data_IF_049748918214
#
_entry.id   IF_049748918214
#
_cell.length_a   1.000
_cell.length_b   1.000
_cell.length_c   1.000
_cell.angle_alpha   90.00
_cell.angle_beta   90.00
_cell.angle_gamma   90.00
#
_symmetry.space_group_name_H-M   'P 1'
#
loop_
_entity.id
_entity.type
_entity.pdbx_description
1 polymer ?
#
# COMPACT_ATOMS: atom_id res chain seq x y z
N UNK A 1 -7.27 26.22 22.30
CA UNK A 1 -6.31 25.25 21.88
C UNK A 1 -6.70 23.82 21.96
N UNK A 2 -7.38 23.23 21.13
CA UNK A 2 -7.55 21.31 21.13
C UNK A 2 -6.43 20.75 21.05
N UNK A 3 -5.78 19.75 22.40
CA UNK A 3 -5.50 18.71 22.00
C UNK A 3 -6.15 17.60 21.24
N UNK A 4 -5.41 16.47 21.31
CA UNK A 4 -6.17 15.92 20.93
C UNK A 4 -7.66 14.77 21.41
N UNK A 5 -8.41 14.07 20.69
CA UNK A 5 -9.49 13.71 21.25
C UNK A 5 -10.11 12.93 20.85
N UNK A 6 -10.29 11.79 21.44
CA UNK A 6 -11.33 10.67 21.40
C UNK A 6 -12.55 11.32 21.03
N UNK A 7 -13.49 12.38 21.24
CA UNK A 7 -14.35 12.34 20.60
C UNK A 7 -14.58 13.10 18.28
N UNK A 8 -13.94 12.09 18.07
CA UNK A 8 -13.69 12.99 16.88
C UNK A 8 -14.92 13.00 15.60
N UNK A 9 -14.91 13.04 14.81
CA UNK A 9 -15.86 13.16 13.60
C UNK A 9 -14.27 12.53 12.39
N UNK A 10 -14.73 11.79 11.56
CA UNK A 10 -13.97 10.89 10.74
C UNK A 10 -15.04 10.76 9.17
N UNK A 11 -14.21 11.16 8.00
CA UNK A 11 -14.84 10.66 6.71
C UNK A 11 -13.34 9.69 6.54
N UNK A 12 -13.85 8.31 5.98
CA UNK A 12 -12.57 7.77 5.57
C UNK A 12 -13.61 7.32 3.78
N UNK A 13 -12.62 7.36 2.68
CA UNK A 13 -13.11 7.17 1.80
C UNK A 13 -12.20 5.59 1.35
N UNK A 14 -12.90 4.42 0.55
CA UNK A 14 -12.18 3.28 0.63
C UNK A 14 -12.45 2.32 -1.09
N UNK A 15 -11.50 2.95 -1.91
CA UNK A 15 -12.13 2.02 -3.56
C UNK A 15 -11.04 1.36 -3.82
N UNK A 16 -11.43 0.18 -4.66
CA UNK A 16 -10.80 -0.49 -5.52
C UNK A 16 -11.52 -0.97 -6.92
N UNK A 17 -10.04 -0.64 -7.05
CA UNK A 17 -10.89 -1.07 -9.05
C UNK A 17 -9.79 -2.11 -9.78
N UNK A 18 -10.59 -3.13 -10.25
CA UNK A 18 -9.83 -4.37 -11.17
C UNK A 18 -10.33 -4.19 -12.94
N UNK A 19 -9.37 -3.68 -13.37
CA UNK A 19 -9.97 -3.92 -14.63
C UNK A 19 -8.96 -4.79 -15.43
N UNK A 20 -9.55 -5.88 -16.22
CA UNK A 20 -8.84 -6.68 -16.82
C UNK A 20 -8.93 -5.99 -18.77
N UNK A 21 -7.25 -6.21 -19.21
CA UNK A 21 -7.46 -5.69 -20.40
C UNK A 21 -6.35 -6.55 -21.41
N UNK A 22 -6.38 -6.58 -22.78
CA UNK A 22 -5.14 -6.75 -24.13
C UNK A 22 -4.10 -5.82 -23.61
N UNK A 23 -3.02 -6.06 -24.16
CA UNK A 23 -2.38 -5.36 -24.97
C UNK A 23 -1.77 -6.51 -26.25
N UNK A 24 -2.27 -6.31 -27.76
CA UNK A 24 -2.18 -7.30 -28.63
C UNK A 24 -2.79 -8.66 -27.71
N UNK A 25 -1.99 -10.31 -27.95
CA UNK A 25 -2.19 -11.72 -27.55
C UNK A 25 -2.15 -11.51 -25.80
N UNK A 26 -0.98 -10.29 -25.06
CA UNK A 26 -0.99 -10.55 -23.79
C UNK A 26 -2.28 -9.83 -23.15
N UNK A 27 -2.75 -10.80 -21.68
CA UNK A 27 -3.92 -10.61 -21.32
C UNK A 27 -2.93 -9.99 -19.91
N UNK A 28 -3.31 -8.38 -19.69
CA UNK A 28 -3.30 -7.79 -18.27
C UNK A 28 -4.08 -7.45 -17.41
N UNK A 29 -3.91 -7.30 -16.20
CA UNK A 29 -4.74 -6.63 -15.71
C UNK A 29 -4.31 -5.38 -14.33
N UNK A 30 -4.77 -4.03 -14.75
CA UNK A 30 -4.42 -2.82 -13.78
C UNK A 30 -5.56 -3.24 -12.53
N UNK A 31 -4.56 -2.90 -11.30
CA UNK A 31 -5.45 -2.82 -10.30
C UNK A 31 -4.89 -1.37 -9.61
N UNK A 32 -6.18 -0.84 -8.98
CA UNK A 32 -5.87 0.56 -8.23
C UNK A 32 -6.78 0.81 -6.96
N UNK A 33 -6.09 1.21 -5.85
CA UNK A 33 -6.53 0.96 -4.85
C UNK A 33 -6.39 2.39 -4.06
N UNK A 34 -7.78 3.39 -3.72
CA UNK A 34 -7.43 4.58 -3.17
C UNK A 34 -7.72 4.66 -1.76
N UNK A 35 -7.37 5.20 -0.31
CA UNK A 35 -7.78 4.98 0.60
C UNK A 35 -7.77 6.64 1.18
N UNK A 36 -8.52 7.45 1.85
CA UNK A 36 -8.35 8.86 2.30
C UNK A 36 -9.16 8.56 3.57
N UNK A 37 -8.45 9.13 4.41
CA UNK A 37 -8.94 10.02 5.32
C UNK A 37 -8.55 11.16 5.69
N UNK A 38 -9.90 11.85 6.50
CA UNK A 38 -10.46 13.39 6.76
C UNK A 38 -10.94 13.85 8.14
N UNK A 39 -10.83 14.46 8.34
CA UNK A 39 -11.23 14.90 10.44
C UNK A 39 -11.03 16.49 10.22
N UNK A 40 -11.67 17.12 11.15
CA UNK A 40 -11.25 18.81 11.42
C UNK A 40 -10.99 18.67 13.05
N UNK A 41 -10.80 17.36 13.48
CA UNK A 41 -10.54 17.24 15.33
C UNK A 41 -8.93 17.17 14.89
N UNK A 42 -8.60 17.04 15.99
CA UNK A 42 -6.92 16.65 16.06
C UNK A 42 -6.90 15.54 17.19
N UNK A 43 -6.64 14.22 16.06
CA UNK A 43 -6.37 12.60 16.36
C UNK A 43 -5.39 12.33 17.29
N UNK A 44 -5.50 11.42 18.11
CA UNK A 44 -4.33 10.26 18.76
C UNK A 44 -3.29 10.29 17.58
N UNK A 45 -1.64 9.75 17.44
CA UNK A 45 -1.24 8.95 16.77
C UNK A 45 -2.20 7.54 15.96
N UNK A 46 -2.44 6.23 17.26
CA UNK A 46 -3.49 5.45 17.07
C UNK A 46 -4.14 5.85 15.78
N UNK A 47 -4.78 6.94 15.81
CA UNK A 47 -6.30 7.54 14.83
C UNK A 47 -5.47 7.59 13.57
N UNK A 48 -4.48 8.57 13.37
CA UNK A 48 -3.90 9.27 12.44
C UNK A 48 -3.64 7.69 10.99
N UNK A 49 -3.92 8.73 9.92
CA UNK A 49 -3.21 7.48 8.70
C UNK A 49 -1.91 7.65 8.41
N UNK A 50 -1.73 6.57 8.39
CA UNK A 50 0.19 6.15 8.34
C UNK A 50 -0.05 5.98 6.78
N UNK A 51 1.40 6.12 6.20
CA UNK A 51 1.82 5.75 4.85
C UNK A 51 3.39 5.34 5.17
N UNK A 52 3.96 4.67 4.35
CA UNK A 52 5.46 4.22 4.37
C UNK A 52 5.73 2.38 4.78
N UNK A 53 4.48 1.72 4.57
CA UNK A 53 4.71 0.45 5.05
C UNK A 53 3.90 -0.90 3.21
N UNK A 54 4.40 -1.99 3.79
CA UNK A 54 3.66 -3.08 2.78
C UNK A 54 2.21 -2.63 2.99
N UNK A 55 1.43 -2.44 3.36
CA UNK A 55 0.28 -2.37 3.31
C UNK A 55 -0.85 -1.07 2.97
N UNK A 56 0.23 0.50 2.84
CA UNK A 56 -0.04 1.21 2.29
C UNK A 56 0.71 2.00 1.12
N UNK A 57 1.63 2.88 1.08
CA UNK A 57 2.85 3.03 -0.36
C UNK A 57 4.11 2.19 0.45
N UNK A 58 4.16 1.54 -0.72
CA UNK A 58 4.98 0.05 -0.70
C UNK A 58 6.34 0.89 -1.18
N UNK A 59 7.53 -0.02 -0.98
CA UNK A 59 8.80 0.20 -1.18
C UNK A 59 9.50 0.99 0.43
N UNK A 60 8.49 1.11 0.99
CA UNK A 60 9.17 1.19 2.49
C UNK A 60 9.39 0.22 3.57
N UNK A 61 9.90 -0.01 4.40
CA UNK A 61 10.14 -1.15 5.28
C UNK A 61 8.83 -1.29 6.46
N UNK A 62 8.57 0.12 6.96
CA UNK A 62 7.79 0.28 7.70
C UNK A 62 8.15 0.78 9.32
N UNK A 63 9.89 1.18 9.45
CA UNK A 63 10.13 0.94 10.79
C UNK A 63 10.22 2.97 11.17
N UNK A 64 10.02 3.49 9.87
CA UNK A 64 10.09 5.06 9.87
C UNK A 64 8.44 5.20 8.93
N UNK A 65 7.47 5.70 9.31
CA UNK A 65 6.25 6.08 8.67
C UNK A 65 5.65 7.38 9.14
N UNK A 66 5.19 7.88 8.15
CA UNK A 66 4.81 9.47 8.38
C UNK A 66 3.37 9.27 8.29
N UNK A 67 2.53 9.65 9.84
CA UNK A 67 1.21 9.94 10.45
C UNK A 67 0.76 11.14 10.32
N UNK A 68 -0.71 11.24 9.63
CA UNK A 68 -1.03 12.62 9.85
C UNK A 68 -3.09 12.73 10.37
N UNK A 69 -3.99 13.19 10.40
CA UNK A 69 -4.71 13.22 11.23
C UNK A 69 -5.60 12.98 9.96
N UNK A 70 -5.38 13.51 9.00
CA UNK A 70 -5.85 14.20 7.15
C UNK A 70 -4.82 13.06 6.37
N UNK A 71 -5.12 12.67 5.34
CA UNK A 71 -4.40 12.32 4.53
C UNK A 71 -4.96 11.04 2.83
N UNK A 72 -3.93 10.44 2.46
CA UNK A 72 -4.56 9.41 1.35
C UNK A 72 -3.28 8.60 0.92
N UNK A 73 -3.86 7.61 0.41
CA UNK A 73 -2.45 6.87 -0.30
C UNK A 73 -3.52 6.21 -1.50
N UNK A 74 -2.34 6.36 -3.03
CA UNK A 74 -2.92 5.91 -4.18
C UNK A 74 -1.74 4.91 -4.41
N UNK A 75 -2.62 3.21 -4.69
CA UNK A 75 -1.70 2.37 -4.79
C UNK A 75 -2.25 2.10 -6.90
N UNK A 76 -1.07 1.66 -7.47
CA UNK A 76 -1.37 1.04 -8.44
C UNK A 76 -0.68 -0.09 -9.09
N UNK A 77 -0.91 -1.08 -9.60
CA UNK A 77 -0.68 -2.17 -9.86
C UNK A 77 -0.70 -2.68 -11.49
N UNK A 78 0.29 -3.16 -12.29
CA UNK A 78 0.19 -3.60 -13.20
C UNK A 78 0.51 -5.36 -13.34
N UNK A 79 -0.50 -5.63 -13.45
CA UNK A 79 -0.16 -7.33 -13.44
C UNK A 79 -0.28 -8.21 -14.95
N UNK A 80 0.74 -9.16 -14.83
CA UNK A 80 0.81 -10.08 -16.57
C UNK A 80 0.74 -11.78 -15.86
N UNK A 81 -0.43 -12.22 -16.07
CA UNK A 81 -0.41 -13.78 -15.86
C UNK A 81 0.18 -14.48 -16.74
N UNK A 82 1.08 -15.35 -16.23
CA UNK A 82 1.89 -16.33 -16.30
C UNK A 82 1.69 -17.27 -17.15
N UNK A 83 0.97 -17.30 -18.54
CA UNK A 83 0.28 -18.36 -18.79
C UNK A 83 -1.16 -19.09 -18.49
N UNK A 84 -0.61 -20.32 -18.19
CA UNK A 84 -2.09 -21.30 -17.26
C UNK A 84 -1.87 -21.65 -15.99
N UNK A 85 -0.80 -20.90 -15.85
CA UNK A 85 0.02 -21.38 -14.34
C UNK A 85 -0.93 -21.08 -12.80
N UNK A 86 -1.74 -20.21 -13.11
CA UNK A 86 -2.34 -19.75 -11.68
C UNK A 86 -1.24 -18.59 -11.06
N UNK A 87 -0.36 -18.18 -11.48
CA UNK A 87 0.51 -17.11 -10.96
C UNK A 87 0.26 -15.94 -11.96
N UNK A 88 0.94 -14.94 -11.81
CA UNK A 88 1.32 -13.64 -12.37
C UNK A 88 2.15 -12.71 -11.44
N UNK A 89 3.23 -11.85 -12.47
CA UNK A 89 3.70 -11.22 -11.84
C UNK A 89 3.47 -9.56 -11.92
N UNK A 90 3.66 -8.74 -11.02
CA UNK A 90 3.30 -7.53 -11.06
C UNK A 90 4.00 -6.88 -10.92
N UNK A 91 3.94 -5.04 -11.45
CA UNK A 91 4.78 -3.99 -10.71
C UNK A 91 4.06 -2.77 -10.73
N UNK A 92 4.19 -2.22 -9.39
CA UNK A 92 2.92 -1.06 -9.01
C UNK A 92 4.07 0.12 -8.54
N UNK A 93 3.20 1.43 -8.52
CA UNK A 93 3.83 2.45 -8.09
C UNK A 93 2.57 2.78 -7.12
N UNK A 94 3.34 3.35 -5.75
CA UNK A 94 2.49 3.72 -4.98
C UNK A 94 2.59 5.23 -4.68
N UNK A 95 1.60 6.09 -4.12
CA UNK A 95 2.16 7.49 -3.38
C UNK A 95 0.99 7.75 -2.49
N UNK A 96 1.27 8.42 -1.51
CA UNK A 96 0.95 8.80 -0.23
C UNK A 96 1.17 10.09 0.03
N UNK A 97 -0.13 10.61 0.72
CA UNK A 97 0.50 12.15 1.65
C UNK A 97 -0.28 12.54 2.31
N UNK A 98 0.10 12.74 4.29
CA UNK A 98 -0.48 13.11 5.15
C UNK A 98 -0.56 14.67 4.82
N UNK A 99 -1.48 15.13 5.99
CA UNK A 99 -1.76 16.44 6.40
C UNK A 99 -2.30 16.70 8.15
N UNK A 100 -2.59 17.91 8.24
CA UNK A 100 -3.31 18.79 9.92
C UNK A 100 -1.89 18.83 10.80
N UNK A 101 -2.66 19.19 12.09
CA UNK A 101 -1.35 19.38 13.01
C UNK A 101 -0.43 18.92 13.31
N UNK A 102 -0.73 17.24 13.42
CA UNK A 102 0.77 16.35 14.01
C UNK A 102 1.92 16.57 12.76
N UNK A 103 1.55 16.87 11.39
CA UNK A 103 2.31 16.72 10.40
C UNK A 103 3.42 17.81 10.58
N UNK A 104 3.46 18.90 11.44
CA UNK A 104 4.19 20.41 11.03
C UNK A 104 5.73 19.80 12.14
N UNK A 105 5.50 18.43 13.23
CA UNK A 105 6.44 17.65 13.65
C UNK A 105 7.09 16.78 12.81
N UNK A 106 6.82 16.49 11.29
CA UNK A 106 7.53 15.12 10.50
C UNK A 106 8.65 15.67 9.71
N UNK A 107 9.42 14.97 9.11
CA UNK A 107 10.59 15.45 8.66
C UNK A 107 10.21 15.59 6.92
N UNK A 108 8.78 15.29 6.78
CA UNK A 108 7.96 15.71 5.21
C UNK A 108 6.57 15.03 5.59
N UNK A 109 6.03 15.43 4.53
CA UNK A 109 4.47 14.52 3.96
C UNK A 109 3.81 13.70 3.48
N UNK A 110 4.88 13.32 2.48
CA UNK A 110 4.73 12.35 1.16
C UNK A 110 5.82 11.56 0.87
N UNK A 111 5.56 10.03 0.39
CA UNK A 111 6.40 9.53 0.22
C UNK A 111 5.43 8.45 -1.44
N UNK A 112 6.21 8.71 -1.79
CA UNK A 112 6.38 7.55 -3.35
C UNK A 112 7.30 6.21 -3.03
N UNK A 113 6.65 5.42 -3.67
CA UNK A 113 7.78 3.98 -4.19
C UNK A 113 6.64 3.19 -4.56
N UNK A 114 7.97 1.88 -5.40
CA UNK A 114 7.67 0.98 -6.53
C UNK A 114 8.03 -0.14 -6.11
N UNK A 115 7.50 -1.16 -6.61
CA UNK A 115 6.97 -2.70 -6.35
C UNK A 115 7.23 -3.24 -7.54
N UNK A 116 7.66 -4.67 -7.56
CA UNK A 116 7.75 -5.60 -8.54
C UNK A 116 7.70 -6.83 -7.63
N UNK A 117 6.65 -7.76 -7.65
CA UNK A 117 6.54 -9.22 -7.05
C UNK A 117 5.86 -10.10 -8.30
N UNK A 118 5.72 -11.23 -7.49
CA UNK A 118 4.74 -12.60 -7.79
C UNK A 118 4.01 -13.11 -7.19
N UNK A 119 2.69 -13.52 -7.37
CA UNK A 119 1.87 -13.91 -6.62
C UNK A 119 1.20 -15.37 -7.37
N UNK A 120 0.66 -16.04 -6.80
CA UNK A 120 0.13 -17.23 -7.17
C UNK A 120 -0.40 -17.66 -6.38
N UNK A 121 -1.36 -18.90 -6.83
CA UNK A 121 -1.91 -20.23 -6.09
C UNK A 121 -1.91 -21.70 -6.61
N UNK A 122 -1.70 -22.63 -5.57
CA UNK A 122 -1.59 -24.24 -6.08
C UNK A 122 -2.74 -25.06 -5.50
N UNK A 123 -3.57 -25.75 -5.82
CA UNK A 123 -4.46 -26.46 -4.76
C UNK A 123 -5.57 -27.33 -5.42
N UNK A 124 -6.06 -28.20 -4.30
CA UNK A 124 -7.42 -28.76 -5.00
C UNK A 124 -8.05 -28.66 -4.06
N UNK A 125 -9.54 -28.90 -4.45
CA UNK A 125 -10.82 -29.09 -3.34
C UNK A 125 -10.80 -30.40 -2.36
N UNK A 126 -9.59 -31.05 -2.51
CA UNK A 126 -9.45 -32.11 -1.94
C UNK A 126 -8.92 -31.93 -0.53
N UNK A 127 -7.79 -31.15 -1.06
CA UNK A 127 -6.46 -31.19 0.04
C UNK A 127 -6.07 -29.83 0.42
N UNK A 128 -7.57 -28.77 0.25
CA UNK A 128 -6.61 -27.52 0.49
C UNK A 128 -5.95 -26.66 -0.84
N UNK A 129 -6.45 -25.01 -0.45
CA UNK A 129 -5.46 -24.09 -1.11
C UNK A 129 -4.02 -23.73 -0.79
N UNK A 130 -2.88 -23.39 -1.32
CA UNK A 130 -1.82 -22.69 -0.99
C UNK A 130 -2.12 -21.53 -2.16
N UNK A 131 -1.81 -20.18 -1.51
CA UNK A 131 -1.30 -19.00 -2.08
C UNK A 131 -0.24 -18.36 -1.55
N UNK A 132 0.51 -17.70 -2.31
CA UNK A 132 1.63 -16.76 -2.19
C UNK A 132 1.63 -15.69 -2.85
N UNK A 133 2.37 -14.75 -2.36
CA UNK A 133 2.72 -13.19 -2.71
C UNK A 133 4.74 -13.01 -2.08
N UNK A 134 4.95 -12.33 -3.56
CA UNK A 134 6.68 -12.08 -2.98
C UNK A 134 6.82 -10.76 -3.41
N UNK A 135 7.24 -10.18 -3.37
CA UNK A 135 7.91 -8.66 -3.91
C UNK A 135 9.00 -8.52 -2.71
N UNK A 136 9.68 -7.32 -3.83
CA UNK A 136 10.71 -6.17 -3.98
C UNK A 136 9.96 -5.11 -3.94
N UNK A 137 10.78 -3.99 -3.02
CA UNK A 137 10.43 -2.52 -3.13
C UNK A 137 11.40 -1.50 -3.08
N UNK A 138 11.30 -0.51 -3.55
CA UNK A 138 12.24 0.59 -2.82
C UNK A 138 11.38 1.87 -3.33
N UNK A 139 12.14 3.54 -2.18
CA UNK A 139 12.12 4.39 -2.27
C UNK A 139 12.03 4.93 -3.49
N UNK A 140 10.92 5.42 -4.33
CA UNK A 140 11.21 6.37 -5.29
C UNK A 140 11.36 7.97 -4.87
N UNK A 141 10.58 8.48 -4.36
CA UNK A 141 10.38 9.63 -3.72
C UNK A 141 10.47 9.46 -2.12
N UNK A 142 11.10 10.17 -0.84
CA UNK A 142 10.95 10.14 0.32
C UNK A 142 11.52 11.51 0.78
N UNK A 143 11.46 12.23 2.10
CA UNK A 143 11.63 13.94 2.70
C UNK A 143 13.39 13.07 2.92
N UNK A 144 14.79 14.22 2.70
CA UNK A 144 15.94 14.03 2.89
C UNK A 144 16.44 13.38 4.30
N UNK A 145 15.21 13.87 5.46
CA UNK A 145 15.91 13.16 6.69
C UNK A 145 14.90 11.97 7.13
N UNK A 146 14.17 11.23 6.28
CA UNK A 146 13.05 9.82 6.11
C UNK A 146 14.51 8.80 5.86
N UNK A 147 14.55 7.99 7.09
CA UNK A 147 15.49 7.01 7.39
C UNK A 147 14.31 5.86 6.84
N UNK A 148 15.23 5.20 5.95
CA UNK A 148 14.12 3.58 5.25
C UNK A 148 15.26 2.61 4.35
N UNK A 149 15.38 1.43 4.49
CA UNK A 149 15.75 0.66 3.40
C UNK A 149 15.76 0.82 2.12
N UNK A 150 16.82 0.95 1.49
CA UNK A 150 16.80 0.91 -0.15
C UNK A 150 16.40 0.29 -0.84
N UNK A 151 16.36 -0.90 -0.17
CA UNK A 151 15.48 -2.00 -1.03
C UNK A 151 14.80 -2.94 -0.13
N UNK A 152 13.56 -3.34 0.14
CA UNK A 152 12.54 -3.67 1.05
C UNK A 152 12.02 -5.44 0.22
N UNK A 153 12.18 -6.05 0.81
CA UNK A 153 11.50 -8.02 0.17
C UNK A 153 10.43 -8.20 1.35
N UNK A 154 9.77 -8.61 0.74
CA UNK A 154 8.52 -9.29 1.60
C UNK A 154 7.42 -10.60 0.93
N UNK A 155 7.45 -11.50 2.12
CA UNK A 155 6.42 -12.62 1.53
C UNK A 155 5.59 -13.17 2.33
N UNK A 156 4.64 -13.38 2.16
CA UNK A 156 2.93 -13.68 2.31
C UNK A 156 2.71 -15.05 1.66
N UNK A 157 2.32 -15.98 2.65
CA UNK A 157 1.34 -17.24 2.43
C UNK A 157 0.15 -17.71 2.75
N UNK A 158 -0.58 -18.20 2.54
CA UNK A 158 -1.76 -18.13 3.07
C UNK A 158 -2.01 -20.08 2.67
N UNK A 159 -2.18 -20.76 3.75
CA UNK A 159 -2.75 -22.01 3.17
C UNK A 159 -4.59 -22.02 4.13
N UNK A 160 -5.55 -22.37 3.04
CA UNK A 160 -6.73 -22.46 3.41
C UNK A 160 -7.24 -24.37 3.03
N UNK A 161 -8.10 -24.61 4.34
CA UNK A 161 -8.33 -25.98 4.28
C UNK A 161 -9.88 -26.02 4.03
#
# INVERSE_FOLDING_TARGET
>A
DGGPTWRYRMMVLDANLSVPFKVAEQALRYVTTVRGQFTNDRLYYIDDLTIGSRYTVRGFDGESQLAGEKGFYWRNELQAPLGASNQAVYVGVDYGRVYGPSTEALVGTQLAGAVIGLRGGMGSAKFGGLSYDVFLGTPVYKPEQFHTASVTAGLQVVYQY
#
